data_IF_757286923458
#
_entry.id   IF_757286923458
#
_cell.length_a   1.000
_cell.length_b   1.000
_cell.length_c   1.000
_cell.angle_alpha   90.00
_cell.angle_beta   90.00
_cell.angle_gamma   90.00
#
_symmetry.space_group_name_H-M   'P 1'
#
loop_
_entity.id
_entity.type
_entity.pdbx_description
1 polymer ?
#
# COMPACT_ATOMS: atom_id res chain seq x y z
N UNK A 1 -27.92 2.00 -12.41
CA UNK A 1 -27.62 2.80 -13.47
C UNK A 1 -26.04 3.25 -12.96
N UNK A 2 -24.82 2.36 -13.08
CA UNK A 2 -23.55 2.40 -12.65
C UNK A 2 -23.07 3.79 -13.54
N UNK A 3 -23.03 4.68 -12.82
CA UNK A 3 -22.24 5.85 -12.98
C UNK A 3 -20.25 5.39 -12.89
N UNK A 4 -19.71 5.38 -14.04
CA UNK A 4 -18.44 4.75 -13.85
C UNK A 4 -17.81 6.41 -14.54
N UNK A 5 -17.32 6.91 -13.35
CA UNK A 5 -16.86 8.23 -13.81
C UNK A 5 -15.38 7.64 -14.33
N UNK A 6 -14.89 8.38 -15.78
CA UNK A 6 -14.28 8.23 -16.73
C UNK A 6 -13.50 10.05 -16.41
N UNK A 7 -12.11 9.83 -16.36
CA UNK A 7 -11.47 11.38 -16.48
C UNK A 7 -11.27 11.88 -18.28
N UNK A 8 -11.22 12.72 -18.34
CA UNK A 8 -11.00 13.48 -20.00
C UNK A 8 -10.47 12.89 -20.90
N UNK A 9 -9.72 11.52 -20.35
CA UNK A 9 -8.41 10.49 -21.13
C UNK A 9 -9.08 9.29 -21.06
N UNK A 10 -10.15 8.67 -20.41
CA UNK A 10 -10.93 7.29 -20.11
C UNK A 10 -10.44 6.33 -19.09
N UNK A 11 -8.93 7.32 -18.40
CA UNK A 11 -8.85 6.86 -17.12
C UNK A 11 -9.53 6.63 -16.39
N UNK A 12 -10.15 6.01 -15.21
CA UNK A 12 -10.80 6.06 -13.95
C UNK A 12 -9.70 6.40 -13.17
N UNK A 13 -9.89 6.96 -11.67
CA UNK A 13 -9.19 7.80 -10.25
C UNK A 13 -8.10 6.35 -10.23
N UNK A 14 -7.02 6.62 -10.26
CA UNK A 14 -6.13 5.79 -9.69
C UNK A 14 -5.52 6.02 -8.32
N UNK A 15 -6.21 4.83 -7.49
CA UNK A 15 -5.65 4.43 -5.94
C UNK A 15 -4.27 3.92 -5.54
N UNK A 16 -3.52 5.25 -4.81
CA UNK A 16 -2.18 4.22 -4.91
C UNK A 16 -2.94 4.50 -3.53
N UNK A 17 -2.05 2.44 -2.64
CA UNK A 17 -1.92 2.58 -0.89
C UNK A 17 -0.35 2.82 -0.90
N UNK A 18 0.52 3.22 0.20
CA UNK A 18 1.44 2.55 0.61
C UNK A 18 1.19 2.72 2.63
N UNK A 19 1.74 1.40 2.94
CA UNK A 19 1.36 0.69 4.09
C UNK A 19 2.75 0.72 5.07
N UNK A 20 3.00 1.03 5.95
CA UNK A 20 4.54 0.63 6.31
C UNK A 20 4.66 -0.24 7.74
N UNK A 21 5.38 -1.62 7.38
CA UNK A 21 5.50 -2.54 8.38
C UNK A 21 6.25 -2.37 8.80
N UNK A 22 6.59 -1.69 10.17
CA UNK A 22 7.38 -1.26 10.79
C UNK A 22 8.49 -2.81 11.30
N UNK A 23 7.85 -4.24 11.74
CA UNK A 23 8.50 -5.07 12.18
C UNK A 23 9.09 -6.22 11.00
N UNK A 24 7.93 -5.98 10.01
CA UNK A 24 8.01 -6.76 8.30
C UNK A 24 9.43 -6.83 8.15
N UNK A 25 10.56 -7.58 8.09
CA UNK A 25 12.03 -7.92 7.80
C UNK A 25 11.96 -7.61 6.25
N UNK A 26 13.06 -6.86 5.28
CA UNK A 26 12.66 -6.47 4.16
C UNK A 26 14.00 -7.71 3.35
N UNK A 27 14.87 -8.26 4.11
CA UNK A 27 15.15 -9.57 3.76
C UNK A 27 15.21 -10.61 4.63
N UNK A 28 15.86 -11.97 4.27
CA UNK A 28 16.47 -13.12 4.59
C UNK A 28 14.46 -14.17 5.01
N UNK A 29 14.94 -14.98 5.86
CA UNK A 29 13.59 -15.83 6.20
C UNK A 29 12.29 -15.32 6.36
N UNK A 30 11.02 -16.13 5.89
CA UNK A 30 9.55 -15.44 5.96
C UNK A 30 9.12 -16.99 6.52
N UNK A 31 8.53 -16.89 7.52
CA UNK A 31 7.82 -17.79 8.55
C UNK A 31 6.35 -17.70 7.72
N UNK A 32 5.85 -18.85 6.68
CA UNK A 32 4.10 -18.43 6.44
C UNK A 32 3.29 -19.55 7.28
N UNK A 33 3.87 -20.08 8.29
CA UNK A 33 2.92 -20.43 9.56
C UNK A 33 2.86 -19.86 10.44
N UNK A 34 3.86 -18.51 10.70
CA UNK A 34 3.79 -17.60 11.55
C UNK A 34 4.31 -16.49 11.20
N UNK A 35 2.29 -15.89 10.45
CA UNK A 35 2.66 -14.40 9.90
C UNK A 35 2.51 -12.87 10.72
N UNK A 36 1.95 -13.52 12.23
CA UNK A 36 1.43 -12.78 13.30
C UNK A 36 2.27 -12.41 14.05
N UNK A 37 3.76 -13.61 14.28
CA UNK A 37 4.09 -13.45 15.40
C UNK A 37 5.50 -12.77 15.04
N UNK A 38 6.30 -13.92 14.47
CA UNK A 38 7.96 -14.55 13.79
C UNK A 38 8.17 -13.87 12.55
N UNK A 39 7.07 -13.30 12.07
CA UNK A 39 7.68 -12.74 10.52
C UNK A 39 7.47 -11.24 10.17
N UNK A 40 7.20 -10.44 12.04
CA UNK A 40 6.88 -9.08 12.01
C UNK A 40 5.45 -8.48 11.19
N UNK A 41 4.47 -9.10 11.72
CA UNK A 41 3.23 -8.97 11.60
C UNK A 41 2.60 -8.67 9.53
N UNK A 42 3.25 -9.83 9.30
CA UNK A 42 3.04 -9.48 7.53
C UNK A 42 1.52 -10.02 7.20
N UNK A 43 0.90 -10.46 8.29
CA UNK A 43 -0.50 -10.68 8.00
C UNK A 43 -1.01 -9.45 7.72
N UNK A 44 -0.75 -8.33 8.33
CA UNK A 44 -1.22 -7.05 8.39
C UNK A 44 -0.97 -6.63 7.24
N UNK A 45 0.03 -6.71 6.51
CA UNK A 45 0.67 -6.02 5.00
C UNK A 45 0.08 -7.14 3.61
N UNK A 46 -0.01 -8.41 4.25
CA UNK A 46 -0.96 -9.44 3.60
C UNK A 46 -2.58 -8.78 3.28
N UNK A 47 -3.13 -8.72 4.24
CA UNK A 47 -4.74 -8.25 4.59
C UNK A 47 -5.26 -6.81 3.96
N UNK A 48 -3.35 -5.91 3.82
CA UNK A 48 -3.64 -4.63 2.82
C UNK A 48 -3.87 -4.69 1.92
N UNK A 49 -2.92 -5.98 1.18
CA UNK A 49 -3.14 -6.29 -0.22
C UNK A 49 -4.08 -6.87 -0.82
N UNK A 50 -4.99 -7.54 0.16
CA UNK A 50 -6.37 -8.43 -0.16
C UNK A 50 -7.43 -6.73 -0.43
N UNK A 51 -7.48 -5.98 0.36
CA UNK A 51 -8.24 -5.35 0.89
C UNK A 51 -8.21 -4.38 -0.52
N UNK A 52 -6.99 -3.67 -0.71
CA UNK A 52 -6.60 -2.92 -1.47
C UNK A 52 -7.14 -3.14 -3.10
N UNK A 53 -6.87 -4.26 -3.94
CA UNK A 53 -7.02 -5.00 -5.08
C UNK A 53 -7.98 -5.95 -5.49
N UNK A 54 -8.20 -6.71 -4.77
CA UNK A 54 -9.11 -7.75 -4.59
C UNK A 54 -10.87 -7.67 -4.35
N UNK A 55 -11.94 -7.99 -5.22
CA UNK A 55 -13.03 -7.83 -5.26
C UNK A 55 -13.69 -9.33 -5.50
N UNK A 56 -14.76 -9.76 -5.24
CA UNK A 56 -15.41 -10.69 -5.61
C UNK A 56 -15.16 -11.72 -7.16
N UNK A 57 -15.04 -10.61 -8.22
CA UNK A 57 -14.84 -11.21 -9.62
C UNK A 57 -13.71 -10.82 -10.26
N UNK A 58 -12.45 -9.85 -9.45
CA UNK A 58 -11.32 -9.77 -9.82
C UNK A 58 -10.69 -9.20 -9.55
N UNK A 59 -10.12 -8.34 -9.79
CA UNK A 59 -8.84 -7.41 -9.25
C UNK A 59 -9.40 -5.54 -9.67
N UNK A 60 -8.89 -4.96 -8.75
CA UNK A 60 -9.04 -3.35 -9.71
C UNK A 60 -7.87 -2.68 -10.05
N UNK A 61 -8.02 -2.42 -11.13
CA UNK A 61 -7.28 -2.09 -12.21
C UNK A 61 -6.73 -0.65 -12.31
N UNK A 62 -7.51 -0.29 -11.37
CA UNK A 62 -7.30 1.22 -11.04
C UNK A 62 -6.55 1.43 -9.66
N UNK A 63 -5.89 0.51 -9.54
CA UNK A 63 -5.29 0.67 -7.58
C UNK A 63 -4.23 -0.69 -7.65
N UNK A 64 -3.16 -0.04 -6.42
CA UNK A 64 -1.92 -0.63 -6.45
C UNK A 64 -2.07 -0.34 -4.93
N UNK A 65 -0.69 -0.97 -4.84
CA UNK A 65 -0.05 -1.11 -3.20
C UNK A 65 1.25 -1.55 -2.71
N UNK A 66 1.98 -0.11 -2.48
CA UNK A 66 3.10 -0.25 -2.32
C UNK A 66 3.77 -0.76 -0.93
N UNK A 67 3.99 -1.88 0.15
CA UNK A 67 4.20 -2.22 0.98
C UNK A 67 5.67 -2.63 1.52
N UNK A 68 5.92 -1.19 2.58
CA UNK A 68 7.46 -0.82 3.11
C UNK A 68 7.95 -1.64 4.33
N UNK A 69 8.90 -2.55 3.83
CA UNK A 69 9.16 -3.76 4.91
C UNK A 69 10.39 -3.06 5.79
N UNK A 70 10.23 -2.52 6.85
CA UNK A 70 11.14 -1.41 7.39
C UNK A 70 11.79 -2.01 8.71
N UNK A 71 11.59 -3.74 8.97
CA UNK A 71 11.74 -4.44 10.26
C UNK A 71 13.10 -4.91 9.81
N UNK A 72 14.23 -3.64 10.18
CA UNK A 72 15.96 -3.96 10.27
C UNK A 72 16.52 -3.91 9.39
N UNK A 73 17.83 -3.88 8.84
CA UNK A 73 18.71 -4.37 7.80
C UNK A 73 18.26 -2.60 6.51
N UNK A 74 18.51 -3.03 5.54
CA UNK A 74 18.03 -2.62 4.15
C UNK A 74 16.69 -1.47 3.80
N UNK A 75 15.96 -1.11 3.92
CA UNK A 75 14.76 -0.99 3.71
C UNK A 75 14.25 -1.24 2.14
N UNK A 76 13.45 -1.90 2.05
CA UNK A 76 12.64 -3.05 0.74
C UNK A 76 11.25 -1.69 0.32
N UNK A 77 11.23 -1.68 -0.57
CA UNK A 77 9.27 -1.59 -1.04
C UNK A 77 9.23 -2.76 -1.79
N UNK A 78 8.06 -2.82 -1.45
CA UNK A 78 7.10 -4.13 -2.72
C UNK A 78 5.88 -3.22 -2.94
N UNK A 79 6.08 -3.51 -4.47
CA UNK A 79 4.71 -3.11 -4.85
C UNK A 79 3.81 -4.22 -5.96
N UNK A 80 2.75 -3.97 -5.35
CA UNK A 80 1.55 -4.96 -6.16
C UNK A 80 0.37 -4.13 -7.12
N UNK A 81 0.45 -3.86 -8.21
CA UNK A 81 -0.45 -2.95 -8.73
C UNK A 81 -1.17 -4.04 -9.94
N UNK A 82 -2.82 -3.88 -9.47
CA UNK A 82 -3.41 -4.35 -9.84
C UNK A 82 -4.57 -4.21 -11.00
N UNK A 83 -3.71 -3.25 -12.49
CA UNK A 83 -3.10 -3.16 -13.55
C UNK A 83 -3.03 -4.62 -14.26
N UNK A 84 -1.97 -5.04 -13.73
CA UNK A 84 -1.02 -6.40 -14.34
C UNK A 84 -0.89 -7.49 -13.59
N UNK A 85 -1.19 -7.32 -12.38
CA UNK A 85 -1.48 -8.73 -11.32
C UNK A 85 -2.10 -9.24 -11.95
N UNK A 86 -1.17 -10.56 -12.21
CA UNK A 86 -1.61 -12.15 -12.25
C UNK A 86 -0.96 -13.17 -11.22
N UNK A 87 -1.57 -14.18 -11.18
CA UNK A 87 -0.85 -15.83 -10.29
C UNK A 87 -1.29 -15.26 -8.68
N UNK A 88 -1.95 -13.81 -8.40
CA UNK A 88 -1.88 -13.83 -6.90
C UNK A 88 -3.22 -14.28 -6.21
N UNK A 89 -3.06 -15.12 -5.19
CA UNK A 89 -5.02 -15.55 -4.85
C UNK A 89 -4.99 -14.45 -3.78
N UNK A 90 -6.09 -14.56 -3.20
CA UNK A 90 -6.84 -13.44 -2.17
C UNK A 90 -6.51 -13.68 -0.82
N UNK A 91 -5.88 -14.04 -0.69
CA UNK A 91 -5.08 -14.83 0.83
C UNK A 91 -3.93 -14.71 0.95
N UNK A 92 -3.72 -14.75 2.70
CA UNK A 92 -2.49 -14.09 3.35
C UNK A 92 -1.50 -14.87 3.11
N UNK A 93 -1.58 -16.11 3.00
CA UNK A 93 -0.28 -17.19 2.68
C UNK A 93 -0.23 -17.20 1.57
N UNK A 94 -0.87 -16.98 0.26
CA UNK A 94 -0.33 -16.40 -1.13
C UNK A 94 0.26 -15.70 -1.14
N UNK A 95 -0.40 -14.39 -0.85
CA UNK A 95 0.22 -13.36 -0.75
C UNK A 95 1.82 -12.96 -0.25
N UNK A 96 1.82 -13.42 1.12
CA UNK A 96 3.28 -13.60 1.99
C UNK A 96 4.25 -14.48 0.99
N UNK A 97 3.45 -15.62 0.28
CA UNK A 97 4.48 -16.49 -0.52
C UNK A 97 5.79 -15.64 -1.16
N UNK A 98 4.31 -14.55 -2.03
CA UNK A 98 5.13 -13.79 -3.09
C UNK A 98 6.20 -12.49 -2.41
N UNK A 99 5.76 -11.99 -0.99
CA UNK A 99 7.08 -11.14 -0.25
C UNK A 99 8.31 -12.36 0.00
N UNK A 100 7.93 -13.45 0.27
CA UNK A 100 9.13 -14.28 0.79
C UNK A 100 9.67 -14.63 -0.33
N UNK A 101 9.03 -14.87 -1.55
CA UNK A 101 10.30 -15.16 -2.87
C UNK A 101 11.05 -13.72 -2.99
N UNK A 102 10.18 -12.58 -2.96
CA UNK A 102 11.28 -11.57 -2.85
C UNK A 102 12.53 -11.23 -2.21
N UNK A 103 12.07 -11.87 -0.77
CA UNK A 103 13.35 -11.32 0.02
C UNK A 103 14.20 -11.86 0.22
N UNK A 104 14.45 -13.20 -0.82
CA UNK A 104 15.54 -13.87 -1.07
C UNK A 104 16.48 -13.37 -2.47
N UNK A 105 15.96 -11.88 -2.47
CA UNK A 105 16.36 -11.20 -3.47
C UNK A 105 17.24 -10.50 -3.20
N UNK A 106 18.02 -9.75 -3.78
CA UNK A 106 18.95 -8.41 -3.29
C UNK A 106 18.24 -7.40 -3.25
N UNK A 107 17.91 -6.15 -2.55
CA UNK A 107 17.48 -5.16 -2.33
C UNK A 107 17.80 -4.35 -3.44
N UNK A 108 16.94 -3.63 -4.84
CA UNK A 108 17.72 -2.95 -5.57
C UNK A 108 17.73 -1.45 -5.23
N UNK A 109 18.57 -0.51 -5.77
CA UNK A 109 18.50 0.18 -5.65
C UNK A 109 17.74 1.48 -5.40
N UNK A 110 17.55 2.36 -4.44
CA UNK A 110 16.37 3.79 -4.24
C UNK A 110 15.82 3.90 -6.07
N UNK A 111 14.28 4.21 -6.00
CA UNK A 111 13.93 4.72 -7.04
C UNK A 111 14.22 3.75 -8.72
N UNK A 112 14.93 2.33 -8.36
CA UNK A 112 15.25 1.49 -9.24
C UNK A 112 14.13 0.08 -9.33
N UNK A 113 12.69 -0.08 -9.70
CA UNK A 113 12.18 -1.21 -9.59
C UNK A 113 12.28 -1.97 -10.43
N UNK A 114 12.72 -3.32 -9.99
CA UNK A 114 12.67 -4.41 -10.48
C UNK A 114 11.50 -5.49 -10.62
N UNK A 115 11.17 -5.84 -11.37
CA UNK A 115 10.15 -6.61 -11.32
C UNK A 115 10.07 -8.07 -10.83
N UNK A 116 9.43 -8.44 -10.37
CA UNK A 116 9.10 -9.84 -9.40
C UNK A 116 8.82 -10.65 -10.31
N UNK A 117 6.95 -10.81 -10.74
CA UNK A 117 6.63 -11.38 -11.37
C UNK A 117 5.27 -10.21 -11.91
N UNK A 118 4.19 -11.01 -12.68
CA UNK A 118 3.12 -9.96 -13.01
C UNK A 118 2.36 -9.18 -12.44
N UNK A 119 2.46 -7.73 -12.01
CA UNK A 119 2.25 -6.58 -11.09
C UNK A 119 2.81 -6.76 -9.98
N UNK A 120 4.24 -7.53 -9.83
CA UNK A 120 4.88 -7.18 -8.66
C UNK A 120 5.83 -6.92 -8.88
N UNK A 121 6.60 -5.86 -8.50
CA UNK A 121 7.82 -5.04 -8.44
C UNK A 121 8.40 -5.06 -7.17
N UNK A 122 9.76 -4.58 -6.79
CA UNK A 122 10.37 -4.34 -5.44
C UNK A 122 11.32 -3.48 -5.89
N UNK A 123 11.82 -3.12 -5.09
CA UNK A 123 12.62 -1.05 -4.50
C UNK A 123 13.31 -1.57 -3.37
N UNK A 124 14.31 -0.52 -3.18
CA UNK A 124 14.92 0.09 -2.24
C UNK A 124 14.24 1.14 -1.85
N UNK A 125 14.54 1.59 -0.51
CA UNK A 125 13.92 3.32 -0.17
C UNK A 125 12.71 3.06 1.13
N UNK A 126 12.03 4.23 1.22
CA UNK A 126 11.59 4.58 2.44
C UNK A 126 10.18 5.14 2.09
N UNK A 127 9.24 5.39 2.65
CA UNK A 127 8.19 6.14 2.35
C UNK A 127 8.74 7.61 1.87
N UNK A 128 9.12 8.20 2.32
CA UNK A 128 9.79 9.33 1.69
C UNK A 128 10.21 9.54 0.07
N UNK A 129 10.84 8.15 -0.25
CA UNK A 129 10.97 7.58 -1.96
C UNK A 129 9.70 7.32 -2.26
N UNK A 130 8.79 7.17 -2.03
CA UNK A 130 7.32 6.92 -2.45
C UNK A 130 6.74 7.85 -2.21
N UNK A 131 7.28 9.24 -1.55
CA UNK A 131 6.09 10.45 -1.95
C UNK A 131 6.93 10.96 -2.42
N UNK A 132 7.46 11.13 -3.09
CA UNK A 132 8.62 11.93 -4.28
C UNK A 132 8.63 11.28 -5.84
N UNK A 133 8.05 9.88 -5.65
CA UNK A 133 7.40 9.20 -6.50
C UNK A 133 6.16 9.54 -7.21
N UNK A 134 5.38 9.47 -6.17
CA UNK A 134 3.94 10.36 -6.10
C UNK A 134 4.15 11.49 -6.74
N UNK A 135 4.59 12.71 -6.19
CA UNK A 135 4.62 14.06 -6.06
C UNK A 135 5.18 14.25 -7.76
N UNK A 136 6.00 13.55 -8.19
CA UNK A 136 6.69 13.47 -9.57
C UNK A 136 5.31 12.97 -10.89
N UNK A 137 5.06 12.04 -10.17
CA UNK A 137 3.60 11.62 -11.33
C UNK A 137 1.99 12.20 -10.69
N UNK A 138 2.27 13.29 -10.14
CA UNK A 138 1.11 14.18 -9.73
C UNK A 138 0.02 13.65 -8.51
N UNK A 139 0.56 12.57 -8.42
CA UNK A 139 -0.36 11.72 -6.99
C UNK A 139 -0.51 12.31 -5.73
N UNK A 140 -1.48 13.31 -5.75
CA UNK A 140 -2.10 13.35 -4.02
C UNK A 140 -1.97 12.51 -3.06
N UNK A 141 -0.67 13.05 -2.36
CA UNK A 141 -0.76 12.60 -1.07
C UNK A 141 -1.39 12.96 0.10
N UNK A 142 -2.32 11.76 0.56
CA UNK A 142 -2.99 11.79 1.73
C UNK A 142 -2.34 10.94 2.84
N UNK A 143 -2.43 11.17 4.41
CA UNK A 143 -2.45 10.00 5.62
C UNK A 143 -3.82 9.72 6.69
N UNK A 144 -3.97 8.72 6.77
CA UNK A 144 -4.66 8.19 7.27
C UNK A 144 -4.28 8.79 9.01
N UNK A 145 -5.18 9.40 9.61
CA UNK A 145 -5.16 9.54 10.79
C UNK A 145 -6.58 10.03 11.34
N UNK A 146 -7.00 8.81 12.69
CA UNK A 146 -8.06 9.26 13.21
C UNK A 146 -8.69 10.94 13.33
N UNK A 147 -7.36 11.32 13.87
CA UNK A 147 -7.93 13.23 13.92
C UNK A 147 -7.31 13.69 12.85
N UNK A 148 -7.51 13.54 11.68
CA UNK A 148 -7.58 14.21 10.53
C UNK A 148 -8.69 14.99 10.42
N UNK A 149 -9.07 15.52 9.14
CA UNK A 149 -10.27 15.85 8.65
C UNK A 149 -10.43 14.65 7.61
N UNK A 150 -12.31 14.74 7.62
CA UNK A 150 -12.85 13.76 6.78
C UNK A 150 -12.72 13.91 5.21
N UNK A 151 -12.42 13.00 4.43
CA UNK A 151 -11.91 13.00 3.54
C UNK A 151 -13.36 13.58 2.27
N UNK A 152 -12.66 14.92 1.71
CA UNK A 152 -13.67 15.85 1.11
C UNK A 152 -13.46 15.12 -0.31
N UNK A 153 -14.35 15.91 -0.83
CA UNK A 153 -14.83 15.80 -2.64
C UNK A 153 -13.37 15.65 -2.98
N UNK A 154 -13.17 14.97 -3.82
CA UNK A 154 -11.85 14.30 -4.78
C UNK A 154 -12.14 14.93 -6.27
N UNK A 155 -11.22 16.12 -6.99
CA UNK A 155 -11.10 15.48 -8.29
C UNK A 155 -10.29 14.24 -8.79
N UNK A 156 -10.69 14.54 -10.42
CA UNK A 156 -10.35 13.39 -11.03
C UNK A 156 -8.54 12.96 -11.34
N UNK A 157 -7.72 13.58 -10.29
CA UNK A 157 -6.83 13.61 -10.21
C UNK A 157 -5.95 12.20 -9.41
N UNK A 158 -5.30 11.08 -9.80
CA UNK A 158 -4.59 9.99 -8.96
C UNK A 158 -4.67 10.70 -7.37
N UNK A 159 -4.80 9.43 -6.45
CA UNK A 159 -4.70 10.06 -4.88
C UNK A 159 -3.73 8.57 -4.58
N UNK A 160 -3.17 9.24 -3.35
CA UNK A 160 -2.07 8.38 -2.38
C UNK A 160 -2.84 8.14 -1.02
N UNK A 161 -2.74 6.99 -0.36
CA UNK A 161 -3.08 7.22 0.85
C UNK A 161 -1.83 6.18 1.51
N UNK A 162 -1.19 7.00 3.04
CA UNK A 162 -0.44 6.20 3.27
C UNK A 162 -1.11 5.87 4.88
N UNK A 163 -0.73 4.75 5.50
CA UNK A 163 -1.24 3.81 6.53
C UNK A 163 -0.16 3.70 7.33
N UNK A 164 -0.22 3.17 8.77
CA UNK A 164 0.76 2.30 9.24
C UNK A 164 0.28 0.98 9.69
N UNK A 165 1.09 0.07 9.93
CA UNK A 165 0.50 -1.42 10.22
C UNK A 165 -0.31 -1.30 11.51
N UNK A 166 0.54 -2.02 12.48
CA UNK A 166 -0.38 -2.26 14.34
C UNK A 166 0.20 -1.29 15.05
N UNK A 167 1.57 -0.24 14.33
CA UNK A 167 2.37 0.68 15.33
C UNK A 167 1.97 2.13 15.06
N UNK A 168 1.75 2.50 15.75
CA UNK A 168 2.01 4.25 15.13
C UNK A 168 2.72 4.92 14.47
N UNK A 169 2.79 5.89 13.07
CA UNK A 169 3.69 6.12 13.21
C UNK A 169 5.39 6.66 13.55
N UNK A 170 6.29 6.46 13.47
CA UNK A 170 7.82 6.94 14.04
C UNK A 170 7.90 8.60 13.77
N UNK A 171 8.28 8.88 14.87
CA UNK A 171 8.66 10.32 14.90
C UNK A 171 9.25 11.30 13.39
N UNK A 172 10.57 10.10 12.72
CA UNK A 172 10.76 10.75 11.17
C UNK A 172 9.73 10.39 10.11
N UNK A 173 8.90 9.39 10.64
CA UNK A 173 7.99 9.20 9.65
C UNK A 173 6.85 10.32 9.74
N UNK A 174 6.37 10.81 11.06
CA UNK A 174 6.18 11.61 11.52
C UNK A 174 5.98 13.26 10.45
N UNK A 175 7.26 13.51 10.66
CA UNK A 175 8.11 14.31 9.96
C UNK A 175 8.18 14.54 8.55
N UNK A 176 8.43 13.42 8.14
CA UNK A 176 8.00 12.85 6.47
C UNK A 176 6.77 13.42 6.11
N UNK A 177 5.78 13.13 6.59
CA UNK A 177 4.37 13.09 6.38
C UNK A 177 3.72 14.83 6.27
N UNK A 178 4.77 15.60 7.49
CA UNK A 178 3.83 16.60 7.75
C UNK A 178 2.98 17.07 6.95
N UNK A 179 3.62 17.22 5.63
CA UNK A 179 2.90 18.39 4.31
C UNK A 179 2.33 17.90 3.54
N UNK A 180 1.35 16.09 4.50
CA UNK A 180 0.51 15.08 3.52
C UNK A 180 -0.94 15.62 4.56
N UNK A 181 -1.96 15.53 3.51
CA UNK A 181 -3.18 15.79 4.03
C UNK A 181 -3.84 15.08 4.87
N UNK A 182 -3.56 15.18 6.24
CA UNK A 182 -4.48 13.81 6.90
C UNK A 182 -6.06 13.79 6.83
N UNK A 183 -6.51 12.39 6.63
CA UNK A 183 -7.60 12.24 6.52
C UNK A 183 -8.35 11.51 7.48
N UNK A 184 -9.29 11.49 8.16
CA UNK A 184 -9.90 10.42 9.25
C UNK A 184 -11.07 10.06 8.64
N UNK A 185 -11.23 8.71 8.78
CA UNK A 185 -12.11 7.60 8.31
C UNK A 185 -13.35 7.57 9.94
N UNK A 186 -13.15 8.22 10.93
CA UNK A 186 -13.93 8.16 12.11
C UNK A 186 -13.28 8.05 13.04
N UNK A 187 -13.64 8.11 14.35
CA UNK A 187 -12.60 8.64 15.75
C UNK A 187 -12.31 7.31 16.19
N UNK A 188 -12.73 6.62 15.78
CA UNK A 188 -11.52 4.90 16.00
C UNK A 188 -10.41 5.07 15.24
N UNK A 189 -9.50 4.54 15.95
CA UNK A 189 -8.28 3.63 14.86
C UNK A 189 -8.40 2.27 14.56
N UNK A 190 -8.71 2.61 13.22
CA UNK A 190 -9.30 1.02 12.49
C UNK A 190 -7.98 0.86 12.16
N UNK A 191 -8.00 -0.55 11.74
CA UNK A 191 -6.99 -1.91 11.83
C UNK A 191 -6.77 -0.87 10.00
N UNK A 192 -5.66 -1.25 9.37
CA UNK A 192 -5.34 -0.83 8.05
C UNK A 192 -5.87 -1.44 6.72
N UNK A 193 -6.45 -2.66 6.73
CA UNK A 193 -7.20 -2.98 5.46
C UNK A 193 -8.42 -2.68 6.23
N UNK A 194 -9.12 -2.25 6.50
CA UNK A 194 -10.42 -1.96 6.94
C UNK A 194 -10.62 -0.61 6.44
N UNK A 195 -9.39 0.42 6.64
CA UNK A 195 -9.63 1.68 6.43
C UNK A 195 -9.60 1.44 4.87
N UNK A 196 -8.46 0.99 4.04
CA UNK A 196 -8.57 0.85 2.46
C UNK A 196 -9.68 0.39 2.21
N UNK A 197 -11.03 -0.44 2.70
CA UNK A 197 -12.14 -1.25 2.38
C UNK A 197 -13.28 0.23 2.33
N UNK A 198 -13.01 0.91 3.08
CA UNK A 198 -13.68 2.06 3.68
C UNK A 198 -13.60 3.24 2.37
N UNK A 199 -12.39 3.34 2.11
CA UNK A 199 -11.64 4.37 1.29
C UNK A 199 -12.52 4.13 0.19
N UNK A 200 -11.84 2.51 -0.24
CA UNK A 200 -12.53 1.65 -1.69
C UNK A 200 -14.57 2.18 -1.87
N UNK A 201 -15.14 2.03 -0.35
CA UNK A 201 -16.60 2.35 -0.92
C UNK A 201 -16.76 3.84 -1.04
N UNK A 202 -16.07 5.10 -0.08
CA UNK A 202 -16.24 6.48 -0.90
C UNK A 202 -15.83 7.15 -2.13
N UNK A 203 -14.47 6.21 -2.93
CA UNK A 203 -14.28 6.41 -4.04
C UNK A 203 -14.98 5.75 -4.98
N UNK A 204 -15.66 4.98 -4.73
CA UNK A 204 -16.81 4.00 -5.93
C UNK A 204 -18.04 4.73 -6.01
N UNK A 205 -18.65 5.34 -4.81
CA UNK A 205 -19.87 6.24 -4.88
C UNK A 205 -19.63 7.47 -5.33
#
# INVERSE_FOLDING_TARGET
MSTTWTSTWGDGLQRHFAIIGHNARPSGELRLNDLAGGSGRVDVLARAVNAALFVSHGIRTDSSITLHLMGGGIARRVRFDGESLRGVHPDERSISGHIKSIMKRPVPPIGAWQRASAGIAHSGGSIEDTLREWESEGVKSCVLDARGSRLGRLNDSPIGFVLSDHLPFTDDENATLEGCQKVSLGSEWLQGHACIVILHHLLDG
#
